data_IF_992541678265
#
_entry.id   IF_992541678265
#
_cell.length_a   1.000
_cell.length_b   1.000
_cell.length_c   1.000
_cell.angle_alpha   90.00
_cell.angle_beta   90.00
_cell.angle_gamma   90.00
#
_symmetry.space_group_name_H-M   'P 1'
#
loop_
_entity.id
_entity.type
_entity.pdbx_description
1 polymer ?
#
# COMPACT_ATOMS: atom_id res chain seq x y z
N UNK A 1 68.32 -28.14 23.49
CA UNK A 1 67.32 -26.94 23.32
C UNK A 1 66.15 -27.67 22.66
N UNK A 2 65.13 -27.93 22.87
CA UNK A 2 63.90 -28.26 22.44
C UNK A 2 62.83 -27.37 22.60
N UNK A 3 62.75 -26.97 21.17
CA UNK A 3 61.82 -25.60 20.79
C UNK A 3 60.27 -26.48 20.44
N UNK A 4 59.27 -26.11 21.81
CA UNK A 4 57.89 -26.28 21.31
C UNK A 4 57.19 -25.44 20.95
N UNK A 5 56.67 -25.91 19.53
CA UNK A 5 56.00 -25.24 18.81
C UNK A 5 54.26 -25.18 19.34
N UNK A 6 53.72 -24.35 19.85
CA UNK A 6 52.23 -24.61 20.06
C UNK A 6 51.40 -24.30 19.50
N UNK A 7 51.04 -24.92 18.31
CA UNK A 7 50.12 -24.52 17.14
C UNK A 7 48.38 -24.11 18.28
N UNK A 8 48.22 -22.97 17.49
CA UNK A 8 47.03 -22.91 18.44
C UNK A 8 46.00 -22.47 17.50
N UNK A 9 44.74 -23.27 17.50
CA UNK A 9 43.35 -23.51 17.01
C UNK A 9 42.20 -21.99 16.92
N UNK A 10 42.43 -21.26 16.06
CA UNK A 10 41.59 -20.51 15.99
C UNK A 10 40.54 -21.22 15.80
N UNK A 11 39.45 -21.26 16.69
CA UNK A 11 37.91 -21.08 16.25
C UNK A 11 37.05 -19.83 15.38
N UNK A 12 36.65 -20.14 14.22
CA UNK A 12 36.03 -19.13 13.48
C UNK A 12 34.57 -19.12 13.84
N UNK A 13 33.91 -18.66 14.64
CA UNK A 13 32.24 -19.00 14.54
C UNK A 13 31.77 -18.30 13.65
N UNK A 14 30.95 -19.01 12.48
CA UNK A 14 30.25 -18.15 12.10
C UNK A 14 28.70 -17.88 12.50
N UNK A 15 28.70 -16.71 12.65
CA UNK A 15 27.49 -16.03 13.02
C UNK A 15 26.45 -16.01 11.87
N UNK A 16 25.61 -17.53 11.58
CA UNK A 16 24.32 -17.23 11.11
C UNK A 16 23.50 -16.15 11.11
N UNK A 17 23.48 -15.01 10.01
CA UNK A 17 22.34 -14.50 10.15
C UNK A 17 20.92 -15.03 9.84
N UNK A 18 19.96 -14.69 10.88
CA UNK A 18 18.64 -15.62 10.27
C UNK A 18 18.19 -14.18 9.45
N UNK A 19 17.26 -14.53 8.94
CA UNK A 19 16.90 -13.22 7.95
C UNK A 19 15.70 -12.59 8.86
N UNK A 20 15.47 -11.73 9.01
CA UNK A 20 14.43 -11.42 9.99
C UNK A 20 13.26 -11.01 9.17
N UNK A 21 12.69 -11.88 9.57
CA UNK A 21 11.12 -12.00 9.16
C UNK A 21 10.35 -10.92 9.58
N UNK A 22 10.33 -9.70 8.84
CA UNK A 22 9.56 -8.78 8.81
C UNK A 22 8.22 -8.58 9.82
N UNK A 23 7.66 -7.88 10.50
CA UNK A 23 6.30 -7.83 11.12
C UNK A 23 5.39 -8.12 9.62
N UNK A 24 4.50 -8.58 9.97
CA UNK A 24 3.70 -8.82 8.52
C UNK A 24 2.75 -6.73 8.42
N UNK A 25 3.00 -6.26 7.73
CA UNK A 25 2.47 -4.92 7.44
C UNK A 25 1.11 -4.58 7.26
N UNK A 26 1.04 -3.39 7.91
CA UNK A 26 -0.74 -2.94 8.56
C UNK A 26 -1.25 -2.80 6.52
N UNK A 27 -2.19 -3.64 6.73
CA UNK A 27 -2.75 -3.14 5.65
C UNK A 27 -3.90 -2.05 5.89
N UNK A 28 -3.49 -0.92 5.02
CA UNK A 28 -4.08 0.26 5.63
C UNK A 28 -5.49 0.59 5.42
N UNK A 29 -6.27 -0.32 4.33
CA UNK A 29 -7.52 -0.42 4.26
C UNK A 29 -8.29 -1.01 5.05
N UNK A 30 -7.96 -2.00 5.71
CA UNK A 30 -8.10 -2.28 6.97
C UNK A 30 -8.58 -1.41 8.12
N UNK A 31 -6.84 -1.11 7.70
CA UNK A 31 -7.33 0.24 9.45
C UNK A 31 -8.01 0.96 9.03
N UNK A 32 -8.05 0.68 7.69
CA UNK A 32 -9.20 2.51 7.55
C UNK A 32 -10.89 2.02 8.42
N UNK A 33 -11.07 0.97 7.71
CA UNK A 33 -12.38 0.01 7.98
C UNK A 33 -12.49 -0.02 9.22
N UNK A 34 -11.63 -0.54 10.12
CA UNK A 34 -12.06 -0.84 11.41
C UNK A 34 -11.62 0.39 12.07
N UNK A 35 -11.32 1.60 11.75
CA UNK A 35 -10.81 2.45 13.05
C UNK A 35 -11.44 4.11 12.57
N UNK A 36 -12.23 3.89 11.13
CA UNK A 36 -12.06 5.20 10.76
C UNK A 36 -14.00 5.16 10.05
N UNK A 37 -13.96 4.01 9.29
CA UNK A 37 -15.14 3.44 8.32
C UNK A 37 -16.32 4.20 9.15
N UNK A 38 -16.71 3.82 10.67
CA UNK A 38 -18.09 4.13 11.21
C UNK A 38 -18.31 5.28 11.12
N UNK A 39 -17.49 6.29 11.21
CA UNK A 39 -17.87 7.81 11.26
C UNK A 39 -17.61 8.27 10.10
N UNK A 40 -16.59 8.13 9.20
CA UNK A 40 -16.40 8.62 7.80
C UNK A 40 -16.29 8.13 6.21
N UNK A 41 -17.15 6.81 6.81
CA UNK A 41 -17.31 5.86 5.15
C UNK A 41 -16.48 5.26 4.75
N UNK A 42 -16.00 5.19 3.31
CA UNK A 42 -15.34 4.65 2.58
C UNK A 42 -13.93 5.66 2.41
N UNK A 43 -12.55 5.23 2.71
CA UNK A 43 -11.68 6.39 2.33
C UNK A 43 -11.51 6.88 0.85
N UNK A 44 -11.82 6.22 -0.37
CA UNK A 44 -11.59 7.03 -0.84
C UNK A 44 -12.84 8.25 -1.87
N UNK A 45 -14.23 7.60 -0.87
CA UNK A 45 -15.28 8.74 -1.10
C UNK A 45 -14.74 9.85 0.17
N UNK A 46 -14.32 9.66 1.15
CA UNK A 46 -14.25 10.55 2.11
C UNK A 46 -13.15 11.45 1.59
N UNK A 47 -11.75 10.85 1.09
CA UNK A 47 -11.25 11.44 0.83
C UNK A 47 -11.53 12.99 -0.37
N UNK A 48 -12.24 12.05 -1.31
CA UNK A 48 -12.49 13.48 -2.41
C UNK A 48 -13.86 14.45 -1.98
N UNK A 49 -14.54 13.93 -1.30
CA UNK A 49 -15.29 14.44 -0.61
C UNK A 49 -15.35 15.74 0.10
N UNK A 50 -14.27 15.51 1.26
CA UNK A 50 -14.20 16.26 2.48
C UNK A 50 -12.57 17.28 2.70
N UNK A 51 -11.64 16.48 1.82
CA UNK A 51 -10.59 16.84 1.68
C UNK A 51 -9.83 17.52 0.24
N UNK A 52 -8.81 18.26 0.23
CA UNK A 52 -8.50 18.65 -0.94
C UNK A 52 -6.70 18.82 -0.82
N UNK A 53 -6.48 18.92 -2.11
CA UNK A 53 -4.81 18.77 -1.80
C UNK A 53 -4.64 20.18 -2.32
N UNK A 54 -3.51 20.79 -1.97
CA UNK A 54 -2.81 22.37 -2.55
C UNK A 54 -1.57 22.22 -1.81
N UNK A 55 -0.70 22.27 -2.98
CA UNK A 55 0.90 22.68 -3.18
C UNK A 55 1.64 21.56 -2.53
N UNK A 56 0.70 19.90 -2.84
CA UNK A 56 1.21 19.20 -2.71
C UNK A 56 0.67 18.38 -1.26
N UNK A 57 0.07 19.37 -0.58
CA UNK A 57 -0.61 18.79 1.23
C UNK A 57 -2.14 18.72 0.59
N UNK A 58 -2.03 17.63 1.54
CA UNK A 58 -3.77 17.43 2.30
C UNK A 58 -3.99 18.35 3.33
N UNK A 59 -5.27 18.89 2.60
CA UNK A 59 -5.80 19.77 3.87
C UNK A 59 -7.26 19.17 3.80
N UNK A 60 -7.97 19.43 5.05
CA UNK A 60 -9.50 19.29 5.77
C UNK A 60 -10.14 20.51 5.91
N UNK A 61 -11.35 19.97 6.19
CA UNK A 61 -12.34 21.80 6.00
C UNK A 61 -12.30 22.49 6.89
N UNK A 62 -11.35 21.92 8.48
CA UNK A 62 -11.44 22.70 9.85
C UNK A 62 -9.79 22.72 10.17
N UNK A 63 -8.88 21.62 9.29
CA UNK A 63 -7.41 21.63 9.32
C UNK A 63 -7.22 21.88 7.96
N UNK A 64 -6.69 23.33 7.78
CA UNK A 64 -6.18 23.77 6.60
C UNK A 64 -4.81 23.37 6.79
N UNK A 65 -3.77 24.03 7.58
CA UNK A 65 -2.53 24.11 7.47
C UNK A 65 -2.16 22.88 8.90
N UNK A 66 -2.95 22.56 9.25
CA UNK A 66 -2.54 21.30 10.67
C UNK A 66 -2.76 20.12 10.50
N UNK A 67 -3.40 19.27 9.33
CA UNK A 67 -4.57 17.91 9.17
C UNK A 67 -3.21 17.23 9.37
N UNK A 68 -2.26 17.03 9.28
CA UNK A 68 -0.99 16.01 9.53
C UNK A 68 -1.32 15.89 11.17
N UNK A 69 -0.94 17.22 11.72
CA UNK A 69 -0.66 17.29 13.43
C UNK A 69 -1.71 16.71 14.07
N UNK A 70 -3.54 17.16 13.52
CA UNK A 70 -4.70 16.67 13.54
C UNK A 70 -4.59 14.85 13.99
N UNK A 71 -3.88 14.30 13.00
CA UNK A 71 -4.20 12.76 12.40
C UNK A 71 -3.51 12.13 13.75
N UNK A 72 -2.32 12.79 14.47
CA UNK A 72 -1.76 12.12 15.82
C UNK A 72 -2.12 12.29 16.40
N UNK A 73 -3.69 12.92 17.12
CA UNK A 73 -4.35 13.13 18.20
C UNK A 73 -5.65 12.38 17.36
N UNK A 74 -6.06 11.62 16.26
CA UNK A 74 -7.05 10.74 15.57
C UNK A 74 -6.96 9.63 15.68
N UNK A 75 -7.26 8.84 16.90
CA UNK A 75 -6.87 7.12 16.14
C UNK A 75 -5.65 6.99 15.41
N UNK A 76 -4.63 7.63 15.50
CA UNK A 76 -3.57 7.11 14.80
C UNK A 76 -2.41 7.39 15.44
N UNK A 77 -1.18 6.54 15.45
CA UNK A 77 0.01 6.23 16.32
C UNK A 77 1.33 5.98 14.94
N UNK A 78 1.96 6.95 15.77
CA UNK A 78 3.53 6.40 14.91
C UNK A 78 3.45 6.26 13.22
N UNK A 79 4.06 5.78 12.73
CA UNK A 79 3.86 5.19 11.19
C UNK A 79 2.35 5.33 10.90
N UNK A 80 1.81 4.91 11.57
CA UNK A 80 0.24 5.06 10.81
C UNK A 80 -0.20 6.42 10.05
N UNK A 81 0.33 7.49 10.94
CA UNK A 81 -0.33 8.90 10.68
C UNK A 81 0.19 9.05 9.00
N UNK A 82 1.72 8.57 8.99
CA UNK A 82 2.21 9.15 7.65
C UNK A 82 1.43 7.80 6.46
N UNK A 83 1.07 6.96 7.36
CA UNK A 83 0.66 5.77 5.99
C UNK A 83 -0.83 6.57 5.95
N UNK A 84 -1.46 6.61 6.37
CA UNK A 84 -3.23 7.07 6.14
C UNK A 84 -3.47 8.43 5.51
N UNK A 85 -2.26 9.26 6.06
CA UNK A 85 -1.83 10.75 5.44
C UNK A 85 -1.75 10.18 3.77
N UNK A 86 -0.77 9.85 3.13
CA UNK A 86 -0.38 9.56 2.61
C UNK A 86 -1.52 8.50 1.65
N UNK A 87 -2.09 7.55 1.52
CA UNK A 87 -3.22 7.21 1.66
C UNK A 87 -4.16 8.11 1.09
N UNK A 88 -4.63 8.85 2.12
CA UNK A 88 -5.61 9.63 1.72
C UNK A 88 -5.26 10.75 0.79
N UNK A 89 -4.30 11.47 0.80
CA UNK A 89 -3.68 11.90 -0.39
C UNK A 89 -3.53 11.32 -1.73
N UNK A 90 -3.44 10.84 -1.81
CA UNK A 90 -3.16 9.76 -3.03
C UNK A 90 -4.76 9.30 -3.29
N UNK A 91 -5.67 9.33 -2.57
CA UNK A 91 -6.95 9.20 -2.60
C UNK A 91 -7.69 10.53 -3.47
N UNK A 92 -7.42 11.73 -2.57
CA UNK A 92 -8.28 12.75 -2.75
C UNK A 92 -7.63 13.30 -4.07
N UNK A 93 -6.54 13.14 -4.53
CA UNK A 93 -5.84 13.06 -5.70
C UNK A 93 -6.23 12.63 -7.26
N UNK A 94 -7.04 11.01 -6.54
CA UNK A 94 -7.64 10.73 -7.71
C UNK A 94 -8.97 10.05 -7.93
N UNK A 95 -9.07 9.58 -9.61
CA UNK A 95 -10.51 9.90 -9.88
C UNK A 95 -11.20 8.62 -9.48
N UNK A 96 -12.74 8.33 -9.13
CA UNK A 96 -13.04 7.33 -8.65
C UNK A 96 -13.66 6.38 -9.97
N UNK A 97 -12.89 6.47 -10.73
CA UNK A 97 -12.57 5.42 -11.93
C UNK A 97 -12.79 3.67 -11.77
N UNK A 98 -12.55 3.14 -10.33
CA UNK A 98 -12.44 2.10 -10.47
C UNK A 98 -13.79 1.90 -9.93
N UNK A 99 -14.10 2.49 -8.73
CA UNK A 99 -15.74 2.64 -8.63
C UNK A 99 -16.84 2.26 -9.29
N UNK A 100 -16.51 3.47 -10.69
CA UNK A 100 -17.44 3.51 -11.78
C UNK A 100 -16.97 2.49 -12.57
N UNK A 101 -16.46 1.97 -12.91
CA UNK A 101 -15.52 1.42 -14.36
C UNK A 101 -15.37 -0.35 -14.02
N UNK A 102 -15.06 -0.66 -12.51
CA UNK A 102 -14.61 -1.99 -12.21
C UNK A 102 -15.57 -2.53 -11.11
N UNK A 103 -16.29 -1.78 -10.10
CA UNK A 103 -16.36 -2.66 -8.82
C UNK A 103 -18.06 -3.25 -9.18
N UNK A 104 -18.34 -3.11 -10.27
CA UNK A 104 -19.75 -3.91 -10.69
C UNK A 104 -19.69 -5.25 -10.78
N UNK A 105 -17.87 -5.60 -10.99
CA UNK A 105 -17.48 -7.34 -11.05
C UNK A 105 -16.35 -7.47 -9.83
N UNK A 106 -15.72 -6.48 -9.70
CA UNK A 106 -14.33 -6.33 -8.35
C UNK A 106 -14.64 -5.90 -6.84
N UNK A 107 -15.91 -5.92 -6.56
CA UNK A 107 -16.14 -5.06 -5.45
C UNK A 107 -15.27 -3.71 -5.39
N UNK A 108 -14.40 -3.36 -4.12
CA UNK A 108 -13.49 -2.68 -3.49
C UNK A 108 -12.09 -2.66 -4.92
N UNK A 109 -11.56 -1.78 -4.96
CA UNK A 109 -9.85 -2.18 -5.49
C UNK A 109 -8.96 -3.01 -4.46
N UNK A 110 -9.34 -2.56 -3.41
CA UNK A 110 -8.42 -3.24 -1.95
C UNK A 110 -9.10 -4.47 -2.16
N UNK A 111 -10.08 -5.30 -1.79
CA UNK A 111 -10.44 -6.14 -2.25
C UNK A 111 -10.15 -6.91 -3.24
N UNK A 112 -9.57 -6.62 -4.52
CA UNK A 112 -9.70 -7.35 -5.59
C UNK A 112 -8.43 -7.30 -5.61
N UNK A 113 -7.30 -6.43 -4.73
CA UNK A 113 -5.97 -6.41 -4.68
C UNK A 113 -5.79 -7.94 -3.86
N UNK A 114 -6.41 -7.56 -2.87
CA UNK A 114 -6.41 -8.99 -1.39
C UNK A 114 -6.09 -10.71 -1.94
N UNK A 115 -7.66 -10.33 -2.83
CA UNK A 115 -8.25 -11.73 -3.08
C UNK A 115 -7.59 -12.20 -4.28
N UNK A 116 -7.46 -11.58 -5.74
CA UNK A 116 -7.19 -12.02 -6.99
C UNK A 116 -5.64 -11.27 -7.33
N UNK A 117 -4.50 -10.32 -6.92
CA UNK A 117 -3.32 -9.80 -7.00
C UNK A 117 -2.43 -10.25 -6.25
N UNK A 118 -1.33 -10.19 -6.44
CA UNK A 118 0.00 -10.51 -5.87
C UNK A 118 1.07 -9.42 -5.99
N UNK A 119 1.97 -8.73 -5.60
CA UNK A 119 2.99 -7.95 -5.53
C UNK A 119 3.98 -8.87 -6.47
N UNK A 120 4.94 -8.70 -6.94
CA UNK A 120 6.13 -9.64 -7.07
C UNK A 120 7.45 -8.39 -7.55
N UNK A 121 8.34 -8.52 -6.99
CA UNK A 121 9.65 -7.03 -7.43
C UNK A 121 8.77 -5.68 -7.80
N UNK A 122 7.67 -5.00 -7.45
CA UNK A 122 7.62 -4.63 -7.92
C UNK A 122 6.07 -4.43 -8.73
N UNK A 123 5.81 -5.66 -9.43
CA UNK A 123 5.43 -5.79 -10.40
C UNK A 123 4.00 -6.39 -9.74
N UNK A 124 3.24 -6.50 -10.48
CA UNK A 124 1.68 -6.88 -10.16
C UNK A 124 0.98 -8.35 -11.17
N UNK A 125 0.74 -9.25 -10.29
CA UNK A 125 0.24 -10.41 -11.39
C UNK A 125 -0.77 -10.62 -10.67
N UNK A 126 -1.88 -11.89 -11.80
CA UNK A 126 -3.02 -12.34 -10.83
C UNK A 126 -2.35 -13.65 -10.17
N UNK A 127 -2.83 -14.15 -9.21
CA UNK A 127 -2.61 -14.90 -8.96
C UNK A 127 -3.42 -16.25 -9.22
N UNK A 128 -4.81 -16.05 -10.27
CA UNK A 128 -4.93 -17.28 -10.83
C UNK A 128 -4.03 -18.03 -12.25
N UNK A 129 -4.12 -16.48 -12.92
CA UNK A 129 -3.09 -16.84 -14.33
C UNK A 129 -2.07 -16.51 -14.22
N UNK A 130 -1.17 -16.44 -13.38
CA UNK A 130 0.10 -16.00 -13.47
C UNK A 130 0.40 -14.85 -14.33
N UNK A 131 -0.43 -14.02 -15.02
CA UNK A 131 -0.11 -13.19 -16.17
C UNK A 131 0.12 -12.01 -15.37
N UNK A 132 0.47 -10.82 -15.59
CA UNK A 132 1.05 -9.31 -15.53
C UNK A 132 -0.43 -8.93 -15.36
N UNK A 133 -0.37 -7.80 -14.49
CA UNK A 133 -2.13 -7.14 -14.78
C UNK A 133 -2.21 -6.14 -16.00
N UNK A 134 -0.86 -5.17 -16.19
CA UNK A 134 -0.62 -4.73 -17.17
C UNK A 134 -1.29 -5.61 -18.88
N UNK A 135 -0.45 -6.77 -18.69
CA UNK A 135 -0.74 -7.61 -20.12
C UNK A 135 -2.19 -7.88 -20.28
N UNK A 136 -2.78 -8.30 -18.89
CA UNK A 136 -4.35 -8.67 -19.07
C UNK A 136 -5.13 -7.25 -19.18
N UNK A 137 -4.77 -6.32 -18.71
CA UNK A 137 -5.77 -5.10 -19.02
C UNK A 137 -5.51 -4.59 -20.47
N UNK A 138 -4.63 -4.72 -21.01
CA UNK A 138 -4.52 -4.45 -22.80
C UNK A 138 -5.44 -5.14 -23.31
N UNK A 139 -6.37 -6.47 -22.90
CA UNK A 139 -7.17 -7.06 -23.40
C UNK A 139 -8.54 -7.02 -22.33
N UNK A 140 -8.52 -6.71 -21.33
CA UNK A 140 -9.58 -6.74 -20.60
C UNK A 140 -10.71 -5.74 -20.97
N UNK A 141 -11.85 -5.86 -20.83
CA UNK A 141 -13.04 -5.20 -21.71
C UNK A 141 -12.72 -3.62 -22.83
N UNK A 142 -11.89 -3.71 -23.75
CA UNK A 142 -11.69 -2.88 -24.35
C UNK A 142 -11.36 -1.75 -23.97
N UNK A 143 -10.27 -1.37 -22.79
CA UNK A 143 -9.71 -0.84 -22.51
C UNK A 143 -9.02 0.21 -23.18
N UNK A 144 -8.64 1.18 -23.60
CA UNK A 144 -7.71 1.94 -24.04
C UNK A 144 -6.45 1.43 -23.71
N UNK A 145 -5.43 1.82 -24.13
CA UNK A 145 -3.47 1.21 -23.63
C UNK A 145 -3.74 2.80 -22.69
N UNK A 146 -3.83 3.76 -22.29
CA UNK A 146 -3.96 5.25 -21.70
C UNK A 146 -5.05 4.37 -20.19
N UNK A 147 -6.29 4.02 -20.30
CA UNK A 147 -7.21 3.09 -19.46
C UNK A 147 -6.15 1.89 -19.10
N UNK A 148 -5.71 1.31 -19.40
CA UNK A 148 -5.32 0.23 -18.76
C UNK A 148 -4.10 0.38 -18.12
N UNK A 149 -2.78 1.52 -18.54
CA UNK A 149 -2.30 1.89 -17.87
C UNK A 149 -2.39 2.68 -16.71
N UNK A 150 -3.56 3.23 -16.14
CA UNK A 150 -4.22 4.26 -14.90
C UNK A 150 -4.77 2.74 -14.12
N UNK A 151 -5.20 2.29 -14.57
CA UNK A 151 -5.90 0.79 -14.16
C UNK A 151 -4.63 0.17 -13.07
N UNK A 152 -3.73 -0.45 -14.14
CA UNK A 152 -2.21 -1.03 -13.71
C UNK A 152 -1.88 -0.03 -12.30
N UNK A 153 -1.28 1.18 -12.47
CA UNK A 153 -0.78 2.31 -11.74
C UNK A 153 -1.59 2.47 -10.45
N UNK A 154 -3.32 2.32 -10.38
CA UNK A 154 -4.33 2.39 -9.72
C UNK A 154 -3.88 1.27 -8.54
N UNK A 155 -3.44 -0.19 -9.02
CA UNK A 155 -4.06 -0.91 -8.77
C UNK A 155 -2.51 -1.30 -8.09
N UNK A 156 -1.39 -1.17 -8.70
CA UNK A 156 0.03 -1.10 -8.29
C UNK A 156 0.15 -0.04 -6.57
N UNK A 157 -0.53 0.77 -6.85
CA UNK A 157 -0.55 1.89 -5.44
C UNK A 157 -0.87 1.06 -4.51
N UNK A 158 -2.49 0.83 -4.59
CA UNK A 158 -3.45 0.14 -3.82
C UNK A 158 -2.80 -1.19 -3.19
N UNK A 159 -2.31 -2.51 -4.18
CA UNK A 159 -1.52 -3.48 -3.65
C UNK A 159 -0.29 -2.81 -2.41
N UNK A 160 0.69 -1.49 -2.74
CA UNK A 160 1.45 -1.20 -2.16
C UNK A 160 0.81 -0.64 -0.47
N UNK A 161 -0.32 -0.10 -0.56
CA UNK A 161 -1.00 -0.15 0.74
C UNK A 161 -1.76 -1.08 1.22
N UNK A 162 -2.05 -2.44 0.69
CA UNK A 162 -2.59 -3.96 1.12
C UNK A 162 -1.04 -4.25 1.77
N UNK A 163 -0.41 -4.60 0.94
CA UNK A 163 0.92 -5.33 1.14
C UNK A 163 2.34 -4.92 2.18
N UNK A 164 1.41 -3.79 2.78
CA UNK A 164 3.50 -3.47 2.94
C UNK A 164 4.13 -4.01 4.26
N UNK A 165 5.04 -3.81 3.86
CA UNK A 165 6.51 -4.33 4.37
C UNK A 165 6.77 -4.27 5.92
#
# INVERSE_FOLDING_TARGET
>A
MRVIVTAGLMWVTAVLATPAIGAPGIDLHWLWDDRCAECHGHAGDFARKFLRVSGGRLQGRHHVDDLYGFLHNHYLAGNEVDSVYNMLLAQANSQARFKVECAGCHDTAAAFVRNALELRNGVLYSRNSGRSVRDFLNHHRGLTPGGAAFFTGLLTRVAGEVYRP
#
